data_IF_298010454459
#
_entry.id   IF_298010454459
#
_cell.length_a   1.000
_cell.length_b   1.000
_cell.length_c   1.000
_cell.angle_alpha   90.00
_cell.angle_beta   90.00
_cell.angle_gamma   90.00
#
_symmetry.space_group_name_H-M   'P 1'
#
loop_
_entity.id
_entity.type
_entity.pdbx_description
1 polymer ?
#
# COMPACT_ATOMS: atom_id res chain seq x y z
N UNK A 1 -16.21 -35.83 -20.33
CA UNK A 1 -15.50 -35.03 -18.95
C UNK A 1 -16.53 -34.16 -18.29
N UNK A 2 -17.51 -34.45 -18.01
CA UNK A 2 -18.53 -33.10 -16.99
C UNK A 2 -17.51 -32.30 -16.04
N UNK A 3 -17.04 -31.58 -16.14
CA UNK A 3 -16.54 -30.14 -15.55
C UNK A 3 -17.55 -29.74 -14.56
N UNK A 4 -17.71 -30.27 -13.63
CA UNK A 4 -19.00 -29.60 -12.98
C UNK A 4 -18.41 -28.41 -12.59
N UNK A 5 -19.22 -27.53 -12.46
CA UNK A 5 -19.22 -26.14 -12.26
C UNK A 5 -18.51 -25.94 -10.39
N UNK A 6 -17.19 -25.32 -10.26
CA UNK A 6 -16.92 -25.04 -8.82
C UNK A 6 -18.09 -24.80 -8.28
N UNK A 7 -18.67 -25.20 -7.11
CA UNK A 7 -19.12 -24.83 -6.07
C UNK A 7 -18.66 -23.90 -5.50
N UNK A 8 -19.71 -22.98 -5.46
CA UNK A 8 -19.79 -21.33 -4.84
C UNK A 8 -19.16 -21.85 -3.11
N UNK A 9 -17.86 -21.91 -2.88
CA UNK A 9 -17.54 -21.79 -1.21
C UNK A 9 -17.82 -20.37 -1.05
N UNK A 10 -18.59 -20.15 0.36
CA UNK A 10 -19.13 -18.56 0.70
C UNK A 10 -18.06 -18.42 0.89
N UNK A 11 -17.26 -16.96 0.23
CA UNK A 11 -16.31 -15.77 0.51
C UNK A 11 -16.58 -16.20 2.27
N UNK A 12 -15.70 -16.17 2.28
CA UNK A 12 -15.75 -16.11 4.05
C UNK A 12 -15.77 -14.41 4.52
N UNK A 13 -16.05 -13.69 5.09
CA UNK A 13 -17.24 -12.01 5.36
C UNK A 13 -15.39 -11.44 4.81
N UNK A 14 -15.19 -10.81 3.89
CA UNK A 14 -13.53 -10.19 3.50
C UNK A 14 -14.14 -8.87 3.63
N UNK A 15 -13.80 -8.48 4.66
CA UNK A 15 -13.35 -7.12 4.96
C UNK A 15 -12.24 -5.80 4.76
N UNK A 16 -12.58 -4.79 4.40
CA UNK A 16 -11.75 -4.12 3.47
C UNK A 16 -11.39 -2.72 4.31
N UNK A 17 -10.03 -2.09 4.11
CA UNK A 17 -10.13 -0.85 4.82
C UNK A 17 -11.06 0.30 3.40
N UNK A 18 -11.38 1.34 3.43
CA UNK A 18 -11.78 2.31 2.58
C UNK A 18 -12.24 3.71 3.66
N UNK A 19 -11.68 4.76 2.76
CA UNK A 19 -11.89 6.04 2.66
C UNK A 19 -11.91 6.97 2.03
N UNK A 20 -13.11 7.66 2.05
CA UNK A 20 -13.64 9.09 0.78
C UNK A 20 -12.17 9.48 0.56
N UNK A 21 -11.71 10.01 1.67
CA UNK A 21 -10.53 10.80 1.58
C UNK A 21 -9.19 9.82 0.62
N UNK A 22 -9.42 9.40 0.02
CA UNK A 22 -8.45 8.08 -0.47
C UNK A 22 -8.48 9.07 -1.77
N UNK A 23 -8.69 9.80 -2.72
CA UNK A 23 -8.69 10.66 -3.68
C UNK A 23 -8.17 11.76 -2.91
N UNK A 24 -7.18 12.53 -3.69
CA UNK A 24 -7.05 13.67 -3.83
C UNK A 24 -7.01 14.78 -5.13
N UNK A 25 -7.33 15.79 -4.71
CA UNK A 25 -7.51 16.83 -6.97
C UNK A 25 -5.82 17.09 -7.42
N UNK A 26 -5.98 15.98 -8.79
CA UNK A 26 -4.99 16.07 -9.12
C UNK A 26 -5.48 16.60 -10.34
N UNK A 27 -4.59 17.45 -10.99
CA UNK A 27 -4.72 18.80 -12.79
C UNK A 27 -5.08 17.61 -13.27
N UNK A 28 -5.66 18.32 -13.99
CA UNK A 28 -6.68 17.10 -15.34
C UNK A 28 -5.54 16.69 -16.30
N UNK A 29 -5.83 14.91 -16.35
CA UNK A 29 -4.54 13.91 -17.18
C UNK A 29 -3.76 14.19 -16.44
N UNK A 30 -3.87 14.03 -15.44
CA UNK A 30 -2.62 13.37 -14.51
C UNK A 30 -2.73 11.68 -14.65
N UNK A 31 -1.21 10.88 -14.77
CA UNK A 31 -1.37 9.94 -14.98
C UNK A 31 -2.28 8.56 -13.93
N UNK A 32 -2.38 8.99 -12.77
CA UNK A 32 -3.05 8.60 -11.34
C UNK A 32 -4.64 8.77 -11.81
N UNK A 33 -5.56 7.92 -12.31
CA UNK A 33 -6.61 8.04 -11.99
C UNK A 33 -7.48 8.14 -10.80
N UNK A 34 -7.38 9.26 -10.18
CA UNK A 34 -8.04 9.56 -8.76
C UNK A 34 -9.17 8.43 -8.64
N UNK A 35 -10.20 8.73 -9.56
CA UNK A 35 -11.68 7.87 -9.49
C UNK A 35 -11.78 6.56 -9.44
N UNK A 36 -10.00 6.09 -10.04
CA UNK A 36 -10.27 4.52 -9.48
C UNK A 36 -10.86 3.96 -7.63
N UNK A 37 -10.17 4.92 -6.83
CA UNK A 37 -10.57 4.05 -5.50
C UNK A 37 -11.79 4.51 -4.95
N UNK A 38 -12.92 5.09 -5.45
CA UNK A 38 -14.43 5.16 -5.27
C UNK A 38 -14.96 3.96 -6.27
N UNK A 39 -14.62 4.25 -7.54
CA UNK A 39 -15.13 3.17 -8.21
C UNK A 39 -14.75 1.88 -8.20
N UNK A 40 -13.60 1.17 -7.41
CA UNK A 40 -13.42 -0.05 -7.15
C UNK A 40 -14.23 -0.53 -5.49
N UNK A 41 -14.34 0.56 -4.60
CA UNK A 41 -15.29 0.66 -3.52
C UNK A 41 -16.69 1.00 -4.12
N UNK A 42 -17.36 1.21 -5.32
CA UNK A 42 -18.73 1.07 -5.41
C UNK A 42 -18.87 -0.26 -6.13
N UNK A 43 -17.95 -1.10 -7.20
CA UNK A 43 -17.74 -2.27 -7.73
C UNK A 43 -18.39 -3.05 -6.91
N UNK A 44 -17.62 -3.14 -5.80
CA UNK A 44 -16.83 -4.39 -4.70
C UNK A 44 -18.69 -4.95 -3.91
N UNK A 45 -19.01 -3.17 -3.51
CA UNK A 45 -20.64 -3.64 -2.73
C UNK A 45 -21.43 -3.76 -4.08
N UNK A 46 -21.60 -3.45 -5.64
CA UNK A 46 -22.42 -3.61 -6.26
C UNK A 46 -22.66 -4.94 -6.53
N UNK A 47 -21.23 -5.51 -6.87
CA UNK A 47 -21.40 -7.08 -7.39
C UNK A 47 -21.27 -8.05 -6.08
N UNK A 48 -21.84 -7.49 -5.07
CA UNK A 48 -22.21 -8.16 -3.66
C UNK A 48 -20.84 -9.09 -3.11
N UNK A 49 -19.80 -8.58 -3.19
CA UNK A 49 -18.16 -9.39 -2.89
C UNK A 49 -18.06 -8.98 -1.79
N UNK A 50 -18.55 -7.90 -0.71
CA UNK A 50 -17.96 -7.36 0.00
C UNK A 50 -19.40 -6.39 1.03
N UNK A 51 -19.77 -7.15 1.66
CA UNK A 51 -21.61 -6.42 2.64
C UNK A 51 -21.12 -4.88 2.86
N UNK A 52 -21.80 -3.61 2.78
CA UNK A 52 -21.68 -2.53 3.38
C UNK A 52 -20.78 -2.39 4.98
N UNK A 53 -21.47 -3.35 5.33
CA UNK A 53 -20.72 -4.17 7.06
C UNK A 53 -19.53 -4.33 7.21
N UNK A 54 -18.79 -4.75 6.19
CA UNK A 54 -17.54 -5.20 6.33
C UNK A 54 -16.53 -4.25 5.70
N UNK A 55 -16.66 -2.91 5.40
CA UNK A 55 -16.16 -1.50 4.67
C UNK A 55 -15.91 -0.95 6.29
N UNK A 56 -14.26 -0.68 6.51
CA UNK A 56 -13.90 -0.36 7.70
C UNK A 56 -13.69 0.55 7.20
N UNK A 57 -13.17 1.87 8.08
CA UNK A 57 -12.75 3.47 7.48
C UNK A 57 -11.50 3.65 8.44
N UNK A 58 -10.70 3.23 7.94
CA UNK A 58 -9.56 3.79 8.72
C UNK A 58 -9.11 5.42 9.06
N UNK A 59 -8.54 5.34 10.57
CA UNK A 59 -8.00 6.78 11.03
C UNK A 59 -6.49 7.58 10.31
N UNK A 60 -6.27 8.46 10.38
CA UNK A 60 -4.97 8.32 9.72
C UNK A 60 -4.20 7.58 10.90
N UNK A 61 -2.96 7.21 10.17
CA UNK A 61 -1.39 6.20 10.74
C UNK A 61 -0.85 7.64 11.82
N UNK A 62 -0.51 7.20 12.87
CA UNK A 62 0.21 7.65 13.68
C UNK A 62 1.76 7.84 13.12
N UNK A 63 2.00 8.79 13.30
CA UNK A 63 3.40 9.34 12.80
C UNK A 63 4.40 8.24 13.37
N UNK A 64 4.41 8.06 14.66
CA UNK A 64 5.37 6.67 15.39
C UNK A 64 5.31 5.51 14.88
N UNK A 65 4.08 5.00 13.90
CA UNK A 65 3.85 4.50 12.84
C UNK A 65 5.33 4.20 12.04
N UNK A 66 4.75 5.55 11.49
CA UNK A 66 5.81 5.80 10.08
C UNK A 66 7.47 5.76 10.12
N UNK A 67 7.53 6.22 11.47
CA UNK A 67 8.94 6.25 12.24
C UNK A 67 9.52 4.65 12.15
N UNK A 68 8.85 3.51 12.49
CA UNK A 68 9.31 2.36 12.16
C UNK A 68 9.68 2.05 10.23
N UNK A 69 9.49 2.29 10.05
CA UNK A 69 10.08 2.41 8.17
C UNK A 69 11.10 4.14 7.56
N UNK A 70 9.93 4.86 8.00
CA UNK A 70 10.57 6.11 7.40
C UNK A 70 11.47 7.08 8.34
N UNK A 71 12.76 7.93 7.72
CA UNK A 71 13.40 8.49 8.59
C UNK A 71 12.60 9.92 9.16
N UNK A 72 12.92 9.93 10.28
CA UNK A 72 12.35 11.29 11.22
C UNK A 72 12.21 12.89 9.76
N UNK A 73 13.68 13.57 9.33
CA UNK A 73 13.39 14.23 8.46
C UNK A 73 12.87 14.28 7.14
N UNK A 74 12.30 13.20 6.79
CA UNK A 74 11.62 12.86 6.02
C UNK A 74 9.98 13.62 6.07
N UNK A 75 9.77 12.44 7.20
CA UNK A 75 8.49 12.81 7.67
C UNK A 75 8.18 14.27 8.49
N UNK A 76 8.79 14.69 8.53
CA UNK A 76 9.18 16.20 9.21
C UNK A 76 8.90 17.06 8.27
N UNK A 77 9.32 16.87 6.62
CA UNK A 77 9.47 17.41 5.89
C UNK A 77 8.15 17.46 4.85
N UNK A 78 7.31 16.19 4.95
CA UNK A 78 6.96 15.73 4.48
C UNK A 78 5.35 16.88 5.45
N UNK A 79 5.37 16.33 6.53
CA UNK A 79 4.68 16.99 7.01
C UNK A 79 4.21 18.37 7.09
N UNK A 80 5.47 18.99 7.36
CA UNK A 80 5.70 20.86 7.36
C UNK A 80 5.33 21.16 5.52
N UNK A 81 5.20 20.41 4.36
CA UNK A 81 5.40 20.86 2.68
C UNK A 81 6.43 21.20 2.44
N UNK A 82 7.76 20.83 3.14
CA UNK A 82 9.15 21.33 2.68
C UNK A 82 9.58 20.29 1.87
N UNK A 83 8.70 19.69 0.97
CA UNK A 83 9.97 18.81 -0.31
C UNK A 83 10.33 20.13 -1.58
N UNK A 84 10.86 19.55 -1.69
CA UNK A 84 11.44 20.57 -3.59
C UNK A 84 11.18 20.22 -4.23
N UNK A 85 11.34 20.92 -5.23
CA UNK A 85 10.41 20.73 -6.68
C UNK A 85 11.03 19.73 -7.30
N UNK A 86 12.18 19.20 -6.77
CA UNK A 86 12.60 17.87 -7.16
C UNK A 86 12.18 16.43 -6.52
N UNK A 87 11.94 16.70 -5.23
CA UNK A 87 11.05 16.03 -4.61
C UNK A 87 10.08 15.43 -4.99
N UNK A 88 9.16 16.76 -5.22
CA UNK A 88 7.46 16.26 -5.99
C UNK A 88 7.67 16.25 -7.41
N UNK A 89 9.06 16.41 -8.54
CA UNK A 89 9.05 15.32 -9.37
C UNK A 89 8.96 13.96 -9.48
N UNK A 90 10.28 13.82 -8.34
CA UNK A 90 10.27 12.19 -8.10
C UNK A 90 9.24 11.82 -7.30
N UNK A 91 8.67 11.92 -6.72
CA UNK A 91 7.00 11.81 -5.96
C UNK A 91 6.06 11.66 -6.95
N UNK A 92 6.27 12.69 -8.35
CA UNK A 92 5.21 12.52 -9.72
C UNK A 92 3.80 13.58 -8.74
N UNK A 93 3.41 13.84 -7.73
CA UNK A 93 2.23 14.07 -6.71
C UNK A 93 2.55 15.23 -6.19
N UNK A 94 1.77 16.74 -6.58
CA UNK A 94 1.81 18.01 -5.91
C UNK A 94 2.04 17.36 -4.60
N UNK A 95 2.86 18.37 -3.57
CA UNK A 95 2.09 18.41 -2.34
C UNK A 95 1.28 18.89 -1.53
N UNK A 96 0.33 18.58 -0.56
CA UNK A 96 -1.02 18.84 -0.44
C UNK A 96 -1.27 18.21 0.94
N UNK A 97 -1.41 18.92 2.28
CA UNK A 97 -2.04 18.44 3.55
C UNK A 97 -2.93 17.52 3.07
N UNK A 98 -4.13 17.43 1.84
CA UNK A 98 -4.70 16.34 1.72
C UNK A 98 -3.99 14.94 1.38
N UNK A 99 -2.71 15.25 0.76
CA UNK A 99 -2.25 14.15 0.16
C UNK A 99 -1.18 13.44 1.04
N UNK A 100 -0.76 14.74 2.16
CA UNK A 100 -0.39 13.79 3.63
C UNK A 100 -1.47 12.75 4.15
N UNK A 101 -2.63 13.55 4.13
CA UNK A 101 -3.67 12.59 4.95
C UNK A 101 -4.24 11.50 4.26
N UNK A 102 -4.41 11.57 2.87
CA UNK A 102 -4.72 10.10 2.50
C UNK A 102 -3.71 9.35 2.29
N UNK A 103 -2.34 9.34 2.36
CA UNK A 103 -1.20 8.77 2.32
C UNK A 103 -0.94 7.85 3.84
N UNK A 104 -1.65 8.44 4.45
CA UNK A 104 -1.37 8.61 6.14
C UNK A 104 -2.90 7.37 6.76
N UNK A 105 -4.04 7.60 6.15
CA UNK A 105 -5.12 7.05 5.54
C UNK A 105 -4.61 5.54 4.77
N UNK A 106 -4.28 5.59 3.86
CA UNK A 106 -3.77 4.52 3.24
C UNK A 106 -3.09 3.57 3.80
N UNK A 107 -2.25 4.30 4.90
CA UNK A 107 -1.08 3.32 5.72
C UNK A 107 -1.80 2.26 6.33
N UNK A 108 -2.76 3.73 7.49
CA UNK A 108 -3.54 2.76 8.68
C UNK A 108 -4.41 1.45 7.64
N UNK A 109 -4.94 1.61 6.35
CA UNK A 109 -5.95 0.85 5.89
C UNK A 109 -5.30 -0.50 5.76
N UNK A 110 -4.02 -0.81 5.07
CA UNK A 110 -2.85 -1.42 5.26
C UNK A 110 -2.74 -2.21 6.21
N UNK A 111 -2.40 -1.52 7.30
CA UNK A 111 -2.42 -2.07 9.24
C UNK A 111 -4.32 -2.53 9.41
N UNK A 112 -4.88 -1.79 9.14
CA UNK A 112 -5.91 -2.80 9.61
C UNK A 112 -6.58 -4.14 8.76
N UNK A 113 -6.03 -4.04 7.42
CA UNK A 113 -6.15 -5.40 6.60
C UNK A 113 -5.37 -6.44 6.81
N UNK A 114 -4.44 -5.94 7.25
CA UNK A 114 -3.21 -6.87 7.87
C UNK A 114 -3.82 -7.35 9.66
N UNK A 115 -4.09 -6.60 10.34
CA UNK A 115 -4.94 -6.78 11.60
C UNK A 115 -6.18 -8.18 11.12
N UNK A 116 -7.41 -7.33 10.63
CA UNK A 116 -8.47 -8.50 10.20
C UNK A 116 -7.86 -9.64 9.37
N UNK A 117 -6.66 -10.11 8.36
CA UNK A 117 -6.73 -10.78 7.79
C UNK A 117 -6.05 -11.94 8.89
N UNK A 118 -5.31 -11.34 10.39
CA UNK A 118 -4.95 -12.77 10.57
C UNK A 118 -6.23 -13.01 11.47
N UNK A 119 -7.07 -12.45 12.00
CA UNK A 119 -8.83 -12.93 12.58
C UNK A 119 -9.12 -13.75 11.32
N UNK A 120 -9.98 -13.15 10.46
CA UNK A 120 -11.03 -13.74 9.06
C UNK A 120 -9.70 -14.59 8.20
N UNK A 121 -8.73 -14.84 7.89
CA UNK A 121 -8.02 -15.50 7.17
C UNK A 121 -7.22 -14.14 5.93
N UNK A 122 -8.55 -14.09 5.20
CA UNK A 122 -7.97 -12.62 4.26
C UNK A 122 -8.85 -10.97 4.90
N UNK A 123 -8.49 -10.29 4.08
CA UNK A 123 -8.88 -8.77 3.94
C UNK A 123 -8.38 -7.91 3.57
N UNK A 124 -8.87 -6.75 2.91
CA UNK A 124 -7.98 -5.65 2.00
C UNK A 124 -7.66 -4.47 2.35
N UNK A 125 -7.01 -3.54 1.39
CA UNK A 125 -7.18 -2.33 1.59
C UNK A 125 -7.38 -1.73 -0.09
N UNK A 126 -8.45 -0.72 0.30
CA UNK A 126 -9.23 -0.66 -1.28
C UNK A 126 -7.74 0.74 -2.09
N UNK A 127 -6.48 1.18 -1.21
CA UNK A 127 -5.78 2.09 -2.02
C UNK A 127 -4.11 1.87 -1.11
N UNK A 128 -4.06 0.84 -0.83
CA UNK A 128 -2.88 -0.20 -0.39
C UNK A 128 -2.10 -0.49 -1.85
N UNK A 129 -0.57 -0.95 -1.52
CA UNK A 129 0.46 -0.95 -2.56
C UNK A 129 1.27 -0.04 -2.79
N UNK A 130 1.83 0.76 -1.94
CA UNK A 130 2.87 2.40 -1.99
C UNK A 130 4.25 1.66 -2.15
N UNK A 131 4.81 0.69 -3.18
CA UNK A 131 5.75 -0.05 -2.54
C UNK A 131 6.66 0.61 -3.63
N UNK A 132 7.11 1.99 -4.22
CA UNK A 132 8.18 2.51 -4.34
C UNK A 132 8.46 3.41 -3.15
N UNK A 133 7.67 4.07 -2.30
CA UNK A 133 8.27 5.31 -0.66
C UNK A 133 9.99 4.16 -0.28
N UNK A 134 10.26 5.04 -0.36
CA UNK A 134 11.42 4.67 0.03
C UNK A 134 11.64 5.58 1.69
N UNK A 135 13.36 5.43 2.60
CA UNK A 135 13.06 5.25 3.78
C UNK A 135 12.82 7.03 3.98
N UNK A 136 14.05 8.09 3.24
CA UNK A 136 13.98 8.97 2.93
C UNK A 136 13.26 9.99 2.06
N UNK A 137 12.39 9.08 1.37
CA UNK A 137 11.55 10.19 0.04
C UNK A 137 10.51 9.21 -0.37
N UNK A 138 9.48 9.92 -0.91
CA UNK A 138 8.60 9.64 -2.36
C UNK A 138 9.05 9.49 -3.56
N UNK A 139 8.41 8.08 -4.07
CA UNK A 139 8.95 8.07 -5.27
C UNK A 139 8.23 7.32 -5.85
N UNK A 140 7.40 7.53 -7.13
CA UNK A 140 6.80 6.97 -8.50
C UNK A 140 5.19 6.45 -7.92
N UNK A 141 5.05 8.07 -7.45
CA UNK A 141 3.21 8.24 -7.06
C UNK A 141 3.45 7.27 -5.04
N UNK A 142 4.07 7.18 -4.89
CA UNK A 142 4.06 6.40 -3.76
C UNK A 142 4.92 7.14 -2.42
N UNK A 143 4.04 7.60 -1.64
CA UNK A 143 4.20 8.81 -0.35
C UNK A 143 5.28 8.36 0.97
N UNK A 144 3.94 7.24 1.23
CA UNK A 144 4.43 6.38 2.36
C UNK A 144 4.57 4.80 1.76
N UNK A 145 5.54 4.24 2.11
CA UNK A 145 5.20 2.29 1.99
C UNK A 145 4.47 1.82 3.37
N UNK A 146 2.85 1.73 2.92
CA UNK A 146 1.85 1.12 3.57
C UNK A 146 2.33 -0.21 3.90
N UNK A 147 2.91 -0.99 2.82
CA UNK A 147 3.32 -2.41 3.38
C UNK A 147 4.09 -2.84 4.31
N UNK A 148 5.30 -1.75 4.19
CA UNK A 148 6.62 -2.14 5.29
C UNK A 148 5.82 -1.50 6.52
N UNK A 149 5.02 -0.36 6.65
CA UNK A 149 4.42 0.16 8.26
C UNK A 149 3.90 -1.38 8.83
N UNK A 150 3.07 -2.35 7.76
CA UNK A 150 1.89 -2.74 8.11
C UNK A 150 3.04 -3.86 8.60
N UNK A 151 3.87 -4.30 8.09
CA UNK A 151 4.63 -5.50 8.63
C UNK A 151 5.86 -5.15 9.94
N UNK A 152 5.97 -3.88 9.89
CA UNK A 152 6.97 -3.79 11.60
C UNK A 152 5.86 -3.41 11.94
N UNK A 153 4.65 -2.45 12.40
CA UNK A 153 3.67 -2.43 13.24
C UNK A 153 3.23 -4.05 13.52
N UNK A 154 2.95 -5.25 12.73
CA UNK A 154 2.84 -5.85 13.17
C UNK A 154 3.18 -6.83 13.59
N UNK A 155 4.96 -7.05 13.64
CA UNK A 155 6.10 -7.09 14.00
C UNK A 155 6.09 -6.47 15.69
N UNK A 156 6.86 -5.33 15.53
CA UNK A 156 6.31 -4.51 16.78
C UNK A 156 5.40 -5.10 18.16
N UNK A 157 3.98 -5.20 17.47
CA UNK A 157 3.35 -6.16 18.03
C UNK A 157 2.96 -7.16 18.62
N UNK A 158 4.27 -7.85 17.90
CA UNK A 158 4.10 -10.05 18.08
C UNK A 158 3.19 -10.66 17.62
N UNK A 159 2.01 -9.79 16.33
CA UNK A 159 1.14 -10.52 15.87
C UNK A 159 2.03 -11.43 14.51
N UNK A 160 3.20 -11.59 13.99
CA UNK A 160 3.74 -12.27 13.05
C UNK A 160 4.93 -12.37 13.71
N UNK A 161 5.43 -13.06 13.05
CA UNK A 161 7.02 -13.79 13.23
C UNK A 161 7.95 -13.56 12.19
N UNK A 162 6.58 -14.19 10.93
CA UNK A 162 7.14 -14.02 9.28
C UNK A 162 6.66 -13.46 8.30
N UNK A 163 6.82 -12.96 7.40
CA UNK A 163 5.63 -12.65 6.85
C UNK A 163 7.16 -12.89 4.76
N UNK A 164 5.91 -12.90 4.01
CA UNK A 164 6.02 -13.14 2.55
C UNK A 164 5.10 -12.25 1.78
N UNK A 165 5.78 -11.04 0.97
CA UNK A 165 5.32 -9.94 0.15
C UNK A 165 5.41 -10.29 -1.44
N UNK A 166 4.47 -10.59 -1.80
CA UNK A 166 4.14 -11.17 -2.97
C UNK A 166 3.55 -9.58 -3.94
N UNK A 167 4.46 -9.51 -4.94
CA UNK A 167 4.28 -7.86 -5.38
C UNK A 167 4.36 -8.16 -6.78
N UNK A 168 2.87 -8.59 -7.78
CA UNK A 168 2.42 -8.73 -9.03
C UNK A 168 2.39 -7.53 -9.56
N UNK A 169 2.65 -6.15 -8.99
CA UNK A 169 2.89 -4.53 -10.07
C UNK A 169 4.11 -4.94 -11.07
N UNK A 170 3.44 -4.35 -12.56
CA UNK A 170 4.25 -4.63 -13.23
C UNK A 170 5.41 -3.37 -13.67
N UNK A 171 5.75 -2.49 -12.12
CA UNK A 171 6.74 -2.50 -11.71
C UNK A 171 7.61 -3.08 -10.76
N UNK A 172 8.92 -3.16 -10.26
CA UNK A 172 9.35 -3.58 -9.24
C UNK A 172 8.97 -2.47 -8.10
N UNK A 173 8.56 -3.53 -6.85
CA UNK A 173 8.52 -3.00 -5.65
C UNK A 173 9.88 -2.64 -4.66
N UNK A 174 10.51 -1.54 -5.59
CA UNK A 174 12.04 -1.07 -5.07
C UNK A 174 11.80 -0.71 -3.69
N UNK A 175 10.85 0.08 -2.93
CA UNK A 175 10.93 0.56 -2.13
C UNK A 175 11.26 -0.42 -0.80
N UNK A 176 10.09 -1.25 -1.32
CA UNK A 176 9.36 -2.31 -0.28
C UNK A 176 10.57 -3.83 -0.36
N UNK A 177 11.61 -3.80 -1.65
CA UNK A 177 12.81 -4.65 -1.74
C UNK A 177 14.26 -4.23 -0.65
N UNK A 178 14.36 -2.38 -0.83
CA UNK A 178 14.93 -1.88 0.04
C UNK A 178 15.08 -1.93 1.88
N UNK A 179 13.21 -1.72 1.77
CA UNK A 179 13.24 -1.93 3.42
C UNK A 179 13.38 -3.45 4.19
N UNK A 180 13.50 -4.54 3.22
CA UNK A 180 13.30 -5.64 3.71
C UNK A 180 14.70 -6.78 3.68
N UNK A 181 15.64 -6.20 2.88
CA UNK A 181 16.90 -6.67 2.14
C UNK A 181 17.49 -7.29 2.91
N UNK A 182 17.95 -6.78 4.41
CA UNK A 182 18.19 -7.08 5.38
C UNK A 182 17.57 -7.71 6.41
N UNK A 183 16.17 -8.29 6.03
CA UNK A 183 15.73 -8.63 7.35
C UNK A 183 15.11 -10.10 7.06
N UNK A 184 15.88 -10.63 8.10
CA UNK A 184 15.89 -12.55 7.34
C UNK A 184 14.42 -13.07 7.70
N UNK A 185 13.37 -12.76 8.30
CA UNK A 185 12.68 -13.03 8.59
C UNK A 185 10.74 -12.27 7.71
N UNK A 186 11.34 -11.35 7.08
CA UNK A 186 10.16 -10.93 5.34
C UNK A 186 11.14 -11.66 4.39
N UNK A 187 10.55 -12.12 3.46
CA UNK A 187 11.06 -12.47 2.29
C UNK A 187 10.01 -11.40 0.98
N UNK A 188 10.77 -10.94 -0.09
CA UNK A 188 9.71 -10.01 -0.67
C UNK A 188 10.16 -11.17 -2.07
N UNK A 189 8.78 -11.77 -2.88
CA UNK A 189 8.79 -11.65 -4.43
C UNK A 189 8.27 -10.81 -5.24
N UNK A 190 9.21 -10.48 -6.33
CA UNK A 190 8.49 -9.29 -7.30
C UNK A 190 8.37 -10.18 -8.99
N UNK A 191 7.36 -10.13 -9.19
CA UNK A 191 7.05 -10.88 -10.80
C UNK A 191 6.73 -8.99 -11.56
N UNK A 192 7.68 -8.42 -12.33
CA UNK A 192 8.08 -6.92 -12.92
C UNK A 192 8.23 -7.18 -14.25
N UNK A 193 8.06 -6.03 -15.40
CA UNK A 193 8.29 -5.83 -16.36
C UNK A 193 10.18 -5.50 -16.53
N UNK A 194 10.89 -6.29 -17.24
CA UNK A 194 12.30 -6.69 -17.15
C UNK A 194 13.05 -4.87 -17.69
N UNK A 195 12.07 -4.47 -18.39
CA UNK A 195 12.55 -3.13 -18.54
C UNK A 195 11.57 -2.22 -18.43
N UNK A 196 11.34 -2.18 -17.57
CA UNK A 196 10.05 -1.01 -16.60
C UNK A 196 10.84 -0.63 -15.98
N UNK A 197 10.03 1.12 -15.43
CA UNK A 197 10.25 1.49 -14.04
C UNK A 197 10.33 0.59 -13.09
N UNK A 198 11.43 1.17 -11.94
CA UNK A 198 12.04 1.91 -11.53
C UNK A 198 13.22 1.54 -12.09
N UNK A 199 14.50 2.31 -12.79
CA UNK A 199 15.42 1.90 -13.06
C UNK A 199 16.14 1.73 -12.19
N UNK A 200 16.07 1.70 -11.19
CA UNK A 200 17.42 1.20 -9.90
C UNK A 200 16.52 -0.16 -8.95
N UNK A 201 16.94 -1.36 -9.33
CA UNK A 201 15.69 -1.84 -8.57
C UNK A 201 16.83 -2.92 -7.41
N UNK A 202 16.82 -2.37 -6.57
CA UNK A 202 17.11 -3.24 -5.46
C UNK A 202 16.76 -4.74 -5.41
N UNK A 203 17.72 -5.92 -5.00
CA UNK A 203 17.52 -6.89 -5.08
C UNK A 203 16.16 -7.44 -4.07
N UNK A 204 15.43 -7.83 -4.38
CA UNK A 204 13.94 -8.65 -3.52
C UNK A 204 14.95 -10.23 -3.47
N UNK A 205 13.84 -10.61 -2.51
CA UNK A 205 14.21 -11.89 -1.74
C UNK A 205 14.15 -12.97 -3.13
N UNK A 206 13.14 -12.83 -4.19
CA UNK A 206 13.15 -13.14 -5.71
C UNK A 206 12.76 -12.31 -7.09
N UNK A 207 13.42 -12.20 -7.71
CA UNK A 207 12.32 -11.12 -8.67
C UNK A 207 12.23 -12.21 -9.81
N UNK A 208 11.42 -11.80 -10.52
CA UNK A 208 11.00 -12.33 -12.39
C UNK A 208 10.42 -11.56 -12.62
N UNK A 209 11.90 -11.10 -13.61
CA UNK A 209 11.28 -10.16 -14.25
C UNK A 209 11.02 -10.32 -15.84
#
# INVERSE_FOLDING_TARGET
>A
LHLSAPTHVPLAHVRVSYHPDYIVPLRPRHPIPMAKFPALHEIVLREGLIAPADVIAPREADWSDLLLVHTQSYLDALAAGQQSKQEERRMGLPWSPALVRRSRLAVQGTINAALMALHDGVAGNLAGGTHHAMPGHAEGFCVLNDVAVALRVAKRSGWIRRALVVDPDVHQGNGTAAFFADAPRVSTFSVHGAKNYPFRTPPSSCDVP
#
